data_IF_818334333177
#
_entry.id   IF_818334333177
#
_cell.length_a   1.000
_cell.length_b   1.000
_cell.length_c   1.000
_cell.angle_alpha   90.00
_cell.angle_beta   90.00
_cell.angle_gamma   90.00
#
_symmetry.space_group_name_H-M   'P 1'
#
loop_
_entity.id
_entity.type
_entity.pdbx_description
1 polymer ?
#
# COMPACT_ATOMS: atom_id res chain seq x y z
N UNK A 1 3.35 16.88 5.18
CA UNK A 1 3.53 16.32 5.81
C UNK A 1 2.32 16.09 7.03
N UNK A 2 1.59 15.29 7.77
CA UNK A 2 0.10 15.29 8.04
C UNK A 2 0.77 14.84 9.72
N UNK A 3 -0.43 16.29 10.30
CA UNK A 3 0.23 16.01 11.78
C UNK A 3 -0.51 14.14 12.30
N UNK A 4 0.50 13.74 13.30
CA UNK A 4 -0.13 12.72 13.59
C UNK A 4 0.19 11.31 12.48
N UNK A 5 0.15 11.62 11.82
CA UNK A 5 0.46 10.65 10.36
C UNK A 5 1.59 9.95 9.70
N UNK A 6 2.34 8.73 10.40
CA UNK A 6 3.47 8.25 9.91
C UNK A 6 3.71 9.02 8.46
N UNK A 7 5.15 9.46 8.31
CA UNK A 7 5.69 10.18 7.14
C UNK A 7 6.00 8.94 5.97
N UNK A 8 6.05 7.62 6.30
CA UNK A 8 6.60 6.51 5.42
C UNK A 8 4.93 6.27 4.55
N UNK A 9 4.39 6.40 4.65
CA UNK A 9 2.71 6.26 4.22
C UNK A 9 2.57 6.88 3.30
N UNK A 10 2.79 6.51 1.77
CA UNK A 10 2.89 7.91 0.67
C UNK A 10 1.43 7.97 0.45
N UNK A 11 0.74 8.85 0.38
CA UNK A 11 -0.93 8.98 0.34
C UNK A 11 -1.38 8.18 -0.84
N UNK A 12 -1.55 7.27 -1.58
CA UNK A 12 -1.88 6.39 -2.38
C UNK A 12 -2.01 5.23 -1.14
N UNK A 13 -0.84 4.76 -0.34
CA UNK A 13 -1.41 3.85 0.63
C UNK A 13 -2.36 4.37 1.67
N UNK A 14 -2.22 5.30 2.24
CA UNK A 14 -3.38 6.09 3.06
C UNK A 14 -4.49 5.95 2.37
N UNK A 15 -5.05 6.64 1.18
CA UNK A 15 -5.97 6.66 0.74
C UNK A 15 -6.62 5.18 0.39
N UNK A 16 -5.57 4.33 0.38
CA UNK A 16 -5.91 2.55 0.10
C UNK A 16 -6.67 1.81 0.96
N UNK A 17 -5.68 2.14 2.72
CA UNK A 17 -6.19 2.08 3.76
C UNK A 17 -7.13 2.71 4.12
N UNK A 18 -7.75 3.69 4.04
CA UNK A 18 -9.09 4.26 4.55
C UNK A 18 -10.12 3.81 3.36
N UNK A 19 -10.14 3.35 2.24
CA UNK A 19 -11.14 2.57 1.31
C UNK A 19 -11.22 1.13 1.78
N UNK A 20 -10.50 0.55 2.20
CA UNK A 20 -10.58 -0.86 2.45
C UNK A 20 -11.72 -1.18 3.47
N UNK A 21 -12.26 -2.31 3.28
CA UNK A 21 -13.62 -2.73 3.99
C UNK A 21 -13.12 -3.89 5.07
N UNK A 22 -14.50 -4.51 5.37
CA UNK A 22 -14.04 -5.74 6.03
C UNK A 22 -13.94 -6.98 5.15
N UNK A 23 -12.92 -7.56 5.36
CA UNK A 23 -12.59 -8.67 4.33
C UNK A 23 -11.75 -8.24 3.44
N UNK A 24 -11.38 -7.46 3.30
CA UNK A 24 -10.24 -6.61 2.20
C UNK A 24 -9.00 -7.46 2.66
N UNK A 25 -7.93 -7.55 1.51
CA UNK A 25 -6.23 -8.35 1.77
C UNK A 25 -5.56 -7.30 1.72
N UNK A 26 -4.84 -6.88 2.16
CA UNK A 26 -3.26 -6.31 1.56
C UNK A 26 -2.06 -7.07 1.66
N UNK A 27 -1.26 -7.16 0.24
CA UNK A 27 0.14 -7.86 0.69
C UNK A 27 1.26 -6.84 0.37
N UNK A 28 2.10 -6.93 1.51
CA UNK A 28 3.77 -6.29 1.65
C UNK A 28 4.29 -7.21 1.11
N UNK A 29 4.57 -7.16 -0.44
CA UNK A 29 5.51 -7.60 -1.00
C UNK A 29 6.99 -7.40 -0.74
N UNK A 30 8.01 -7.89 -1.00
CA UNK A 30 9.31 -8.02 -1.10
C UNK A 30 10.11 -7.53 -2.33
N UNK A 31 11.36 -7.04 -2.64
CA UNK A 31 11.63 -6.83 -3.93
C UNK A 31 11.79 -7.94 -4.65
N UNK A 32 11.48 -9.00 -4.66
CA UNK A 32 11.29 -10.42 -5.62
C UNK A 32 10.00 -11.08 -5.87
N UNK A 33 9.16 -10.56 -4.59
CA UNK A 33 7.70 -11.05 -4.90
C UNK A 33 7.04 -10.53 -6.23
N UNK A 34 6.49 -11.13 -7.21
CA UNK A 34 5.67 -10.75 -8.58
C UNK A 34 4.61 -9.66 -8.87
N UNK A 35 4.95 -8.94 -7.45
CA UNK A 35 3.57 -7.74 -7.59
C UNK A 35 2.93 -7.28 -8.76
N UNK A 36 3.70 -6.88 -9.56
CA UNK A 36 3.29 -6.51 -11.45
C UNK A 36 2.73 -7.61 -12.07
N UNK A 37 2.53 -8.50 -11.85
CA UNK A 37 1.94 -9.70 -12.56
C UNK A 37 0.88 -10.34 -11.79
N UNK A 38 0.86 -9.74 -10.36
CA UNK A 38 -0.83 -10.65 -9.95
C UNK A 38 -1.55 -9.60 -9.06
N UNK A 39 -1.35 -8.43 -9.16
CA UNK A 39 -1.89 -7.16 -7.96
C UNK A 39 -2.57 -6.45 -8.80
N UNK A 40 -4.16 -6.78 -8.01
CA UNK A 40 -5.39 -6.10 -8.62
C UNK A 40 -4.98 -4.42 -8.46
N UNK A 41 -4.10 -3.91 -7.67
CA UNK A 41 -3.82 -2.81 -7.48
C UNK A 41 -2.30 -2.81 -7.04
N UNK A 42 -1.35 -1.80 -7.40
CA UNK A 42 -0.05 -2.14 -7.09
C UNK A 42 0.09 -0.45 -6.88
N UNK A 43 1.16 -0.38 -5.58
CA UNK A 43 1.67 0.60 -4.98
C UNK A 43 2.80 0.59 -4.99
N UNK A 44 3.68 1.35 -5.48
CA UNK A 44 5.27 0.99 -5.45
C UNK A 44 5.81 1.56 -3.82
N UNK A 45 6.41 0.72 -3.73
CA UNK A 45 7.19 1.56 -1.84
C UNK A 45 8.80 0.97 -2.06
N UNK A 46 9.39 1.35 -3.03
CA UNK A 46 10.72 1.11 -3.10
C UNK A 46 11.96 1.13 -2.06
N UNK A 47 11.85 2.22 -1.43
CA UNK A 47 12.70 2.99 -0.35
C UNK A 47 12.41 4.41 -0.38
#
# INVERSE_FOLDING_TARGET
MLKNIPPILSPEVLKTLMEMGLGDELVLGDGNFPAASIAQRLIRADG
#
